data_IF_690102648022
#
_entry.id   IF_690102648022
#
_cell.length_a   1.000
_cell.length_b   1.000
_cell.length_c   1.000
_cell.angle_alpha   90.00
_cell.angle_beta   90.00
_cell.angle_gamma   90.00
#
_symmetry.space_group_name_H-M   'P 1'
#
loop_
_entity.id
_entity.type
_entity.pdbx_description
1 polymer ?
#
# COMPACT_ATOMS: atom_id res chain seq x y z
N UNK A 1 36.69 3.62 -26.38
CA UNK A 1 36.83 2.79 -25.21
C UNK A 1 36.05 3.78 -24.44
N UNK A 2 34.86 3.86 -24.94
CA UNK A 2 33.33 3.94 -23.83
C UNK A 2 32.97 3.22 -22.51
N UNK A 3 33.66 3.75 -21.70
CA UNK A 3 33.09 2.74 -20.70
C UNK A 3 31.53 2.77 -20.14
N UNK A 4 30.87 1.69 -20.48
CA UNK A 4 29.68 1.14 -19.82
C UNK A 4 29.61 1.47 -18.69
N UNK A 5 29.68 2.52 -17.99
CA UNK A 5 29.04 3.16 -16.55
C UNK A 5 27.74 2.24 -16.06
N UNK A 6 27.77 0.92 -15.42
CA UNK A 6 26.54 -0.30 -14.96
C UNK A 6 25.60 1.08 -14.12
N UNK A 7 24.85 1.93 -15.03
CA UNK A 7 23.67 3.06 -14.36
C UNK A 7 23.22 1.95 -13.13
N UNK A 8 23.01 2.10 -12.12
CA UNK A 8 21.87 1.35 -11.12
C UNK A 8 20.48 2.18 -11.65
N UNK A 9 19.64 1.54 -11.69
CA UNK A 9 18.37 2.03 -12.03
C UNK A 9 17.54 2.98 -11.05
N UNK A 10 17.50 4.00 -11.88
CA UNK A 10 16.69 5.60 -11.18
C UNK A 10 15.32 4.89 -10.74
N UNK A 11 14.95 4.61 -9.48
CA UNK A 11 13.84 4.12 -9.34
C UNK A 11 13.11 5.59 -8.82
N UNK A 12 11.36 6.06 -9.59
CA UNK A 12 11.34 7.78 -9.78
C UNK A 12 9.32 6.87 -9.20
N UNK A 13 9.58 7.42 -8.35
CA UNK A 13 8.16 7.62 -7.71
C UNK A 13 6.96 8.12 -8.66
N UNK A 14 5.59 7.41 -9.12
CA UNK A 14 4.71 8.25 -10.07
C UNK A 14 4.86 9.81 -10.10
N UNK A 15 4.75 9.85 -8.67
CA UNK A 15 4.45 11.58 -8.31
C UNK A 15 6.13 12.66 -8.94
N UNK A 16 6.73 11.90 -8.82
CA UNK A 16 8.63 12.48 -9.50
C UNK A 16 7.90 12.37 -10.86
N UNK A 17 7.71 11.32 -11.01
CA UNK A 17 7.36 11.41 -13.10
C UNK A 17 6.70 12.36 -13.19
N UNK A 18 4.83 12.69 -12.51
CA UNK A 18 4.49 13.67 -12.94
C UNK A 18 4.93 14.96 -12.91
N UNK A 19 5.81 15.46 -12.05
CA UNK A 19 6.03 16.76 -11.41
C UNK A 19 7.40 17.10 -12.47
N UNK A 20 7.92 15.98 -12.88
CA UNK A 20 8.64 16.12 -13.91
C UNK A 20 8.14 16.75 -15.55
N UNK A 21 7.57 16.00 -15.97
CA UNK A 21 6.26 16.35 -16.63
C UNK A 21 5.62 17.39 -16.36
N UNK A 22 5.35 17.86 -15.40
CA UNK A 22 5.14 19.34 -15.51
C UNK A 22 5.75 20.71 -15.63
N UNK A 23 7.16 20.43 -14.63
CA UNK A 23 8.05 21.14 -14.60
C UNK A 23 9.06 20.66 -13.68
N UNK A 24 10.48 20.30 -15.16
CA UNK A 24 11.47 19.77 -14.90
C UNK A 24 12.16 20.57 -13.85
N UNK A 25 12.71 22.12 -13.72
CA UNK A 25 13.23 22.61 -13.17
C UNK A 25 12.54 21.90 -11.50
N UNK A 26 11.16 22.66 -11.10
CA UNK A 26 11.25 22.47 -10.15
C UNK A 26 11.33 20.88 -9.57
N UNK A 27 11.13 19.87 -10.30
CA UNK A 27 11.65 18.10 -9.79
C UNK A 27 12.91 18.41 -9.66
N UNK A 28 13.95 18.84 -10.44
CA UNK A 28 15.45 19.28 -10.35
C UNK A 28 15.73 19.53 -8.99
N UNK A 29 15.09 20.93 -8.32
CA UNK A 29 15.09 21.16 -6.91
C UNK A 29 14.43 20.48 -6.00
N UNK A 30 13.67 20.05 -5.92
CA UNK A 30 13.06 18.77 -4.94
C UNK A 30 13.73 17.70 -5.11
N UNK A 31 14.27 16.93 -5.83
CA UNK A 31 14.52 15.32 -6.36
C UNK A 31 15.90 15.28 -5.73
N UNK A 32 16.80 16.38 -6.60
CA UNK A 32 18.03 16.31 -7.16
C UNK A 32 18.54 17.20 -5.77
N UNK A 33 18.43 18.40 -6.04
CA UNK A 33 18.95 19.28 -4.63
C UNK A 33 18.18 19.16 -3.16
N UNK A 34 17.34 18.18 -2.91
CA UNK A 34 16.41 18.13 -1.71
C UNK A 34 15.80 19.43 -1.35
N UNK A 35 15.65 20.51 -1.87
CA UNK A 35 14.85 21.43 -1.06
C UNK A 35 13.64 20.89 -0.58
N UNK A 36 13.80 21.16 0.68
CA UNK A 36 12.41 20.88 1.78
C UNK A 36 11.33 21.99 0.91
N UNK A 37 9.92 21.58 0.77
CA UNK A 37 8.89 22.16 0.36
C UNK A 37 8.39 21.71 1.51
N UNK A 38 7.66 22.34 2.16
CA UNK A 38 7.19 22.35 3.45
C UNK A 38 5.76 21.95 2.73
N UNK A 39 5.20 20.84 3.54
CA UNK A 39 3.78 19.90 2.85
C UNK A 39 2.33 20.71 3.20
N UNK A 40 1.96 20.72 2.36
CA UNK A 40 0.58 21.53 2.08
C UNK A 40 -0.02 21.02 2.57
N UNK A 41 -1.12 21.71 3.64
CA UNK A 41 -2.03 21.27 4.62
C UNK A 41 -3.07 19.88 4.17
N UNK A 42 -3.11 19.86 2.19
CA UNK A 42 -4.40 19.34 1.64
C UNK A 42 -3.73 17.93 1.71
N UNK A 43 -2.17 17.69 1.65
CA UNK A 43 -1.42 16.49 1.27
C UNK A 43 -1.62 15.74 2.69
N UNK A 44 -1.60 16.82 3.70
CA UNK A 44 -1.64 15.70 5.09
C UNK A 44 -3.06 15.00 5.72
N UNK A 45 -4.44 15.67 4.98
CA UNK A 45 -5.73 15.23 5.24
C UNK A 45 -5.88 13.95 4.04
N UNK A 46 -5.53 13.85 3.07
CA UNK A 46 -5.44 12.85 2.16
C UNK A 46 -4.66 11.92 2.52
N UNK A 47 -3.88 11.30 3.25
CA UNK A 47 -3.09 10.46 3.96
C UNK A 47 -3.51 10.47 4.98
N UNK A 48 -4.19 11.39 5.78
CA UNK A 48 -4.89 10.47 6.96
C UNK A 48 -6.22 9.74 6.25
N UNK A 49 -7.02 10.41 5.18
CA UNK A 49 -8.15 9.64 4.48
C UNK A 49 -7.53 8.28 3.97
N UNK A 50 -7.15 8.36 3.23
CA UNK A 50 -6.31 6.81 2.78
C UNK A 50 -5.80 5.86 4.21
N UNK A 51 -5.36 6.13 5.00
CA UNK A 51 -4.58 5.44 6.40
C UNK A 51 -5.98 4.90 7.11
N UNK A 52 -7.15 5.83 6.82
CA UNK A 52 -8.36 5.40 7.33
C UNK A 52 -8.79 4.32 6.58
N UNK A 53 -9.18 4.93 5.38
CA UNK A 53 -9.89 3.82 4.61
C UNK A 53 -8.83 2.26 4.61
N UNK A 54 -7.74 2.37 4.53
CA UNK A 54 -6.84 1.10 4.42
C UNK A 54 -7.15 0.24 5.58
N UNK A 55 -7.25 1.10 6.62
CA UNK A 55 -7.78 0.40 7.76
C UNK A 55 -8.57 -0.79 7.97
N UNK A 56 -10.03 0.52 7.94
CA UNK A 56 -11.33 -0.15 7.56
C UNK A 56 -11.22 -1.38 6.52
N UNK A 57 -11.03 -1.32 5.49
CA UNK A 57 -10.32 -2.56 4.25
C UNK A 57 -10.12 -3.93 4.79
N UNK A 58 -8.82 -3.77 5.82
CA UNK A 58 -7.85 -4.56 6.83
C UNK A 58 -9.09 -5.09 8.16
N UNK A 59 -9.65 -4.57 8.42
CA UNK A 59 -10.83 -5.17 9.71
C UNK A 59 -11.90 -5.80 9.31
N UNK A 60 -12.10 -6.12 8.00
CA UNK A 60 -13.80 -6.04 7.33
C UNK A 60 -12.65 -7.46 6.80
N UNK A 61 -11.32 -7.50 6.10
CA UNK A 61 -10.98 -8.93 6.02
C UNK A 61 -10.79 -9.67 7.32
N UNK A 62 -10.17 -9.47 8.50
CA UNK A 62 -9.86 -9.91 9.27
C UNK A 62 -10.94 -10.33 10.06
N UNK A 63 -11.86 -9.69 9.99
CA UNK A 63 -13.25 -9.95 10.46
C UNK A 63 -14.13 -11.57 9.27
N UNK A 64 -13.81 -10.83 8.32
CA UNK A 64 -14.38 -12.36 7.00
C UNK A 64 -13.39 -13.27 7.40
N UNK A 65 -12.42 -13.56 7.31
CA UNK A 65 -10.98 -14.60 8.00
C UNK A 65 -11.62 -15.31 9.11
N UNK A 66 -12.00 -14.52 10.45
CA UNK A 66 -12.58 -14.94 11.61
C UNK A 66 -13.91 -15.83 11.20
N UNK A 67 -14.46 -14.87 10.71
CA UNK A 67 -16.10 -15.91 10.20
C UNK A 67 -15.87 -17.61 9.45
N UNK A 68 -14.73 -17.40 8.40
CA UNK A 68 -14.55 -18.34 7.50
C UNK A 68 -14.39 -19.37 8.65
N UNK A 69 -13.30 -19.08 9.48
CA UNK A 69 -12.67 -20.34 10.65
C UNK A 69 -13.83 -20.46 11.70
N UNK A 70 -14.44 -19.63 11.68
CA UNK A 70 -15.85 -20.56 12.95
C UNK A 70 -16.64 -21.34 12.10
N UNK A 71 -17.21 -20.64 10.72
CA UNK A 71 -17.99 -21.73 9.84
C UNK A 71 -17.20 -23.18 9.78
N UNK A 72 -15.85 -23.26 9.47
CA UNK A 72 -15.25 -24.32 9.29
C UNK A 72 -15.26 -25.41 10.62
N UNK A 73 -14.83 -24.81 11.31
CA UNK A 73 -14.86 -25.26 12.93
C UNK A 73 -16.20 -26.34 13.31
N UNK A 74 -17.42 -24.86 12.60
CA UNK A 74 -18.88 -25.67 13.04
C UNK A 74 -19.03 -26.59 12.16
N UNK A 75 -18.77 -26.86 10.98
CA UNK A 75 -18.51 -27.64 9.97
C UNK A 75 -17.81 -29.36 10.27
N UNK A 76 -16.92 -29.16 10.39
CA UNK A 76 -16.55 -30.15 11.54
C UNK A 76 -16.72 -30.78 12.84
N UNK A 77 -17.08 -30.01 13.63
CA UNK A 77 -18.11 -30.37 14.08
C UNK A 77 -19.24 -31.33 14.17
N UNK A 78 -20.14 -31.09 13.43
CA UNK A 78 -21.19 -31.57 12.68
C UNK A 78 -20.97 -32.34 12.13
N UNK A 79 -19.64 -32.89 11.36
CA UNK A 79 -19.09 -34.33 10.36
C UNK A 79 -19.06 -34.98 11.52
N UNK A 80 -18.16 -34.35 12.78
CA UNK A 80 -17.39 -35.05 13.67
C UNK A 80 -18.68 -36.08 14.58
N UNK A 81 -20.21 -35.02 15.03
CA UNK A 81 -20.79 -35.55 15.35
C UNK A 81 -21.38 -36.53 14.79
N UNK A 82 -21.51 -36.65 12.88
CA UNK A 82 -22.70 -37.31 12.30
C UNK A 82 -21.46 -38.92 12.22
N UNK A 83 -20.35 -38.75 12.53
CA UNK A 83 -19.64 -39.73 12.30
C UNK A 83 -19.22 -40.52 13.75
N UNK A 84 -19.40 -39.60 15.36
CA UNK A 84 -19.93 -40.33 16.09
C UNK A 84 -21.13 -40.93 16.57
N UNK A 85 -22.00 -40.39 16.27
CA UNK A 85 -23.95 -40.72 16.31
C UNK A 85 -24.10 -42.17 14.95
N UNK A 86 -23.18 -42.55 14.62
CA UNK A 86 -22.94 -43.88 13.75
C UNK A 86 -22.12 -45.03 14.26
#
# INVERSE_FOLDING_TARGET
>A
MTQESAKKPIILSAGEIGSYTVCPESWRLRVIERRRVEALPASSEGRKLHRLSVQKYDQASHLLTKVKILLALLGTAIVLYFLKGL
#
